data_IF_692708784431
#
_entry.id   IF_692708784431
#
_cell.length_a   1.000
_cell.length_b   1.000
_cell.length_c   1.000
_cell.angle_alpha   90.00
_cell.angle_beta   90.00
_cell.angle_gamma   90.00
#
_symmetry.space_group_name_H-M   'P 1'
#
loop_
_entity.id
_entity.type
_entity.pdbx_description
1 polymer ?
#
# COMPACT_ATOMS: atom_id res chain seq x y z
N UNK A 1 -7.72 -4.14 -41.50
CA UNK A 1 -7.90 -3.61 -39.88
C UNK A 1 -8.64 -4.22 -38.96
N UNK A 2 -7.99 -4.85 -38.40
CA UNK A 2 -8.50 -6.18 -36.98
C UNK A 2 -8.53 -5.56 -35.91
N UNK A 3 -10.08 -5.39 -35.80
CA UNK A 3 -10.56 -4.63 -34.51
C UNK A 3 -10.05 -5.51 -33.10
N UNK A 4 -9.09 -5.20 -32.13
CA UNK A 4 -8.80 -5.90 -30.85
C UNK A 4 -9.90 -5.66 -30.47
N UNK A 5 -10.75 -6.22 -30.45
CA UNK A 5 -11.75 -6.20 -28.63
C UNK A 5 -10.90 -6.64 -27.37
N UNK A 6 -10.85 -5.64 -26.94
CA UNK A 6 -10.25 -5.64 -25.32
C UNK A 6 -11.45 -6.61 -24.41
N UNK A 7 -11.42 -7.71 -24.89
CA UNK A 7 -12.52 -8.28 -23.65
C UNK A 7 -12.08 -8.14 -21.97
N UNK A 8 -12.78 -7.30 -21.66
CA UNK A 8 -12.84 -7.01 -19.95
C UNK A 8 -13.60 -8.20 -19.71
N UNK A 9 -12.53 -9.72 -18.92
CA UNK A 9 -12.82 -10.46 -18.43
C UNK A 9 -13.64 -10.00 -17.03
N UNK A 10 -14.92 -9.62 -16.96
CA UNK A 10 -15.15 -9.43 -15.33
C UNK A 10 -15.43 -10.61 -14.68
N UNK A 11 -14.38 -11.04 -14.32
CA UNK A 11 -14.73 -11.96 -13.02
C UNK A 11 -14.90 -11.32 -12.22
N UNK A 12 -16.31 -11.22 -11.35
CA UNK A 12 -17.45 -11.01 -10.56
C UNK A 12 -15.92 -11.30 -9.01
N UNK A 13 -15.68 -9.69 -8.39
CA UNK A 13 -14.83 -10.05 -7.16
C UNK A 13 -15.74 -11.17 -6.39
N UNK A 14 -14.71 -11.83 -5.94
CA UNK A 14 -15.28 -12.99 -4.64
C UNK A 14 -15.79 -11.70 -4.05
N UNK A 15 -16.91 -12.25 -3.09
CA UNK A 15 -17.45 -11.21 -1.62
C UNK A 15 -15.99 -10.94 -0.95
N UNK A 16 -14.87 -11.74 -0.55
CA UNK A 16 -13.77 -11.33 0.58
C UNK A 16 -13.27 -10.15 -0.07
N UNK A 17 -12.86 -10.03 -1.75
CA UNK A 17 -12.33 -9.02 -2.57
C UNK A 17 -12.91 -7.57 -1.93
N UNK A 18 -14.04 -7.93 -2.25
CA UNK A 18 -14.72 -6.30 -1.82
C UNK A 18 -15.03 -5.82 -0.14
N UNK A 19 -15.05 -7.13 0.17
CA UNK A 19 -14.72 -6.90 1.79
C UNK A 19 -13.49 -5.87 2.30
N UNK A 20 -12.35 -6.83 1.41
CA UNK A 20 -11.35 -5.95 1.20
C UNK A 20 -11.20 -4.89 0.93
N UNK A 21 -11.42 -4.39 -0.19
CA UNK A 21 -11.32 -3.33 -0.59
C UNK A 21 -11.90 -2.48 0.44
N UNK A 22 -13.41 -2.51 0.64
CA UNK A 22 -14.21 -1.63 1.24
C UNK A 22 -13.45 -1.27 2.94
N UNK A 23 -12.55 -2.24 3.79
CA UNK A 23 -12.08 -2.33 4.60
C UNK A 23 -10.58 -1.65 4.04
N UNK A 24 -10.21 -1.74 2.96
CA UNK A 24 -8.89 -0.73 2.68
C UNK A 24 -8.95 0.57 2.76
N UNK A 25 -10.61 1.51 1.99
CA UNK A 25 -11.10 2.83 1.86
C UNK A 25 -11.35 3.24 3.42
N UNK A 26 -11.66 2.22 4.22
CA UNK A 26 -12.11 2.50 5.76
C UNK A 26 -10.81 2.79 6.70
N UNK A 27 -9.99 2.19 6.13
CA UNK A 27 -8.61 2.23 6.97
C UNK A 27 -7.62 3.36 6.51
N UNK A 28 -7.86 3.52 5.35
CA UNK A 28 -7.11 4.91 4.54
C UNK A 28 -7.90 5.90 5.40
N UNK A 29 -9.28 6.30 5.55
CA UNK A 29 -9.99 7.44 6.21
C UNK A 29 -9.43 7.47 7.49
N UNK A 30 -9.15 6.53 8.39
CA UNK A 30 -9.01 6.55 9.90
C UNK A 30 -7.37 6.89 9.71
N UNK A 31 -6.30 6.68 9.09
CA UNK A 31 -4.59 6.99 8.93
C UNK A 31 -5.25 8.74 8.49
N UNK A 32 -6.06 9.14 7.30
CA UNK A 32 -6.03 10.36 7.34
C UNK A 32 -6.86 11.24 8.24
N UNK A 33 -7.41 10.67 9.00
CA UNK A 33 -7.46 11.43 10.40
C UNK A 33 -6.87 11.50 11.55
N UNK A 34 -6.21 10.33 11.75
CA UNK A 34 -4.95 10.95 13.00
C UNK A 34 -4.17 11.20 12.02
N UNK A 35 -3.81 11.46 11.04
CA UNK A 35 -2.63 12.30 10.36
C UNK A 35 -2.87 13.86 10.65
N UNK A 36 -3.66 13.97 10.53
CA UNK A 36 -4.65 15.34 10.90
C UNK A 36 -4.47 15.59 12.46
N UNK A 37 -5.14 14.94 13.20
CA UNK A 37 -4.61 15.57 14.53
C UNK A 37 -3.42 14.89 15.38
N UNK A 38 -2.60 14.42 14.52
CA UNK A 38 -0.71 14.22 14.98
C UNK A 38 0.06 15.73 14.05
N UNK A 39 -0.48 16.10 13.12
CA UNK A 39 0.20 17.29 12.22
C UNK A 39 1.17 16.56 11.68
N UNK A 40 1.23 14.85 11.64
CA UNK A 40 2.09 14.42 10.71
C UNK A 40 1.66 14.06 9.22
N UNK A 41 2.46 13.03 8.30
CA UNK A 41 1.77 12.70 7.01
C UNK A 41 1.29 11.42 7.67
N UNK A 42 0.48 10.60 6.21
CA UNK A 42 -0.11 9.41 7.14
C UNK A 42 1.37 8.46 6.75
N UNK A 43 2.01 8.70 5.61
CA UNK A 43 3.05 7.59 5.50
C UNK A 43 4.08 8.10 7.22
N UNK A 44 3.93 8.65 7.77
CA UNK A 44 4.54 8.56 9.51
C UNK A 44 3.49 7.55 10.04
N UNK A 45 2.74 7.32 9.56
CA UNK A 45 2.03 6.27 10.84
C UNK A 45 2.08 5.08 10.80
N UNK A 46 2.15 4.42 11.44
CA UNK A 46 2.14 2.35 11.41
C UNK A 46 0.60 2.60 12.26
N UNK A 47 0.21 1.31 12.35
CA UNK A 47 -0.89 0.68 12.17
C UNK A 47 -1.05 -1.28 12.76
N UNK A 48 -1.62 -1.22 13.46
CA UNK A 48 -1.32 -3.00 13.53
C UNK A 48 -3.23 -2.99 13.41
N UNK A 49 -3.24 -4.54 13.16
CA UNK A 49 -5.00 -5.10 13.24
C UNK A 49 -4.80 -6.08 14.67
N UNK A 50 -5.90 -6.47 15.18
CA UNK A 50 -6.01 -7.37 15.81
C UNK A 50 -6.75 -8.39 15.51
N UNK A 51 -6.96 -9.74 16.05
CA UNK A 51 -7.69 -10.65 15.64
C UNK A 51 -9.32 -10.26 15.67
N UNK A 52 -9.51 -9.15 15.95
CA UNK A 52 -11.16 -8.82 16.35
C UNK A 52 -11.10 -7.58 15.33
N UNK A 53 -10.45 -7.33 14.64
CA UNK A 53 -10.91 -6.11 13.81
C UNK A 53 -10.40 -4.64 14.45
N UNK A 54 -9.73 -4.84 15.27
CA UNK A 54 -9.30 -2.80 16.42
C UNK A 54 -7.78 -2.88 15.29
N UNK A 55 -8.07 -1.65 15.11
CA UNK A 55 -7.01 -1.13 14.64
C UNK A 55 -6.48 0.04 15.39
N UNK A 56 -5.13 -0.28 16.01
CA UNK A 56 -3.99 0.48 16.56
C UNK A 56 -3.30 1.07 16.40
N UNK A 57 -3.61 3.11 15.46
CA UNK A 57 -2.66 3.49 14.79
C UNK A 57 -1.70 4.81 15.98
N UNK A 58 0.09 4.32 15.64
CA UNK A 58 0.89 5.13 15.77
C UNK A 58 1.70 6.12 15.19
N UNK A 59 2.17 7.13 15.42
CA UNK A 59 3.09 7.64 14.83
C UNK A 59 4.77 6.89 14.84
N UNK A 60 5.30 6.65 13.83
CA UNK A 60 6.30 6.26 14.12
C UNK A 60 7.64 7.39 14.45
N UNK A 61 8.30 6.48 15.21
CA UNK A 61 9.78 6.82 15.66
C UNK A 61 10.40 7.16 14.36
N UNK A 62 11.56 8.61 14.98
CA UNK A 62 12.39 8.49 13.95
C UNK A 62 13.42 7.18 13.52
N UNK A 63 14.04 6.34 14.18
CA UNK A 63 14.76 5.65 13.76
C UNK A 63 13.94 4.24 12.97
N UNK A 64 12.77 4.33 13.60
CA UNK A 64 11.49 3.46 12.62
C UNK A 64 11.55 3.91 10.87
N UNK A 65 11.45 5.31 11.03
CA UNK A 65 11.12 6.15 10.00
C UNK A 65 12.62 5.96 8.79
N UNK A 66 13.79 5.81 9.63
CA UNK A 66 14.71 6.25 8.83
C UNK A 66 14.90 4.65 8.20
N UNK A 67 14.41 3.52 8.70
CA UNK A 67 14.43 2.04 8.55
C UNK A 67 13.58 1.90 7.32
N UNK A 68 12.65 2.33 7.17
CA UNK A 68 11.82 2.01 5.91
C UNK A 68 12.34 3.24 4.90
N UNK A 69 12.83 4.49 5.17
CA UNK A 69 13.39 4.85 4.08
C UNK A 69 14.49 4.38 3.42
N UNK A 70 15.79 3.87 4.19
CA UNK A 70 16.46 2.77 4.09
C UNK A 70 16.16 1.99 3.14
N UNK A 71 15.32 1.02 3.48
CA UNK A 71 14.58 0.25 2.57
C UNK A 71 13.56 0.69 1.04
N UNK A 72 13.14 1.77 1.30
CA UNK A 72 12.58 2.26 -0.15
C UNK A 72 13.53 2.31 -1.00
N UNK A 73 14.33 2.83 -0.61
CA UNK A 73 15.97 3.67 -1.19
C UNK A 73 16.79 2.05 -1.79
N UNK A 74 16.81 1.40 -1.29
CA UNK A 74 17.01 -0.35 -1.46
C UNK A 74 16.36 -0.71 -2.66
N UNK A 75 15.18 -0.61 -2.43
CA UNK A 75 14.49 -1.43 -3.30
C UNK A 75 14.46 -0.79 -4.69
N UNK A 76 14.12 0.87 -4.64
CA UNK A 76 14.54 1.67 -5.91
C UNK A 76 15.56 1.03 -6.45
N UNK A 77 16.76 0.91 -5.97
CA UNK A 77 18.33 0.71 -6.58
C UNK A 77 18.41 -0.53 -7.01
N UNK A 78 17.36 -1.55 -6.60
CA UNK A 78 17.09 -3.24 -6.86
C UNK A 78 16.80 -2.80 -8.48
N UNK A 79 15.81 -2.39 -8.24
CA UNK A 79 14.19 -2.24 -9.77
C UNK A 79 15.30 -1.63 -10.69
N UNK A 80 16.17 -0.39 -10.12
CA UNK A 80 17.28 0.32 -11.38
C UNK A 80 17.90 -0.80 -11.89
N UNK A 81 18.72 -1.54 -11.33
CA UNK A 81 19.76 -2.55 -11.54
C UNK A 81 18.99 -3.43 -12.64
N UNK A 82 17.94 -3.95 -11.88
CA UNK A 82 16.80 -5.04 -13.06
C UNK A 82 16.25 -4.47 -14.19
N UNK A 83 16.19 -3.09 -14.10
CA UNK A 83 15.73 -2.54 -15.68
C UNK A 83 17.23 -2.12 -16.31
N UNK A 84 18.27 -1.64 -16.10
CA UNK A 84 19.48 -2.13 -16.68
C UNK A 84 19.65 -3.29 -17.37
N UNK A 85 19.55 -4.45 -16.31
CA UNK A 85 20.12 -6.01 -17.00
C UNK A 85 18.82 -6.28 -17.40
N UNK A 86 17.83 -5.60 -17.86
CA UNK A 86 16.68 -6.24 -18.95
C UNK A 86 16.12 -7.33 -18.06
N UNK A 87 16.19 -7.85 -16.67
CA UNK A 87 14.90 -8.48 -16.11
C UNK A 87 13.44 -8.32 -15.45
N UNK A 88 13.38 -7.41 -16.09
CA UNK A 88 11.75 -6.80 -16.08
C UNK A 88 11.14 -8.08 -16.28
N UNK A 89 10.89 -9.64 -15.68
CA UNK A 89 9.22 -10.11 -16.19
C UNK A 89 8.16 -9.36 -15.45
N UNK A 90 7.23 -9.26 -16.69
CA UNK A 90 5.87 -9.64 -16.23
C UNK A 90 5.14 -8.44 -15.66
#
# INVERSE_FOLDING_TARGET
MVAIVKHKIYTDMSQAEEFAEDFKNELRGMLEQVAKDYKCNVEDLKFTVNNLGVVNIQSMTPLERNMIEAERQHKKQVNIIRKIKGLSNG
#
